data_IF_078749316098
#
_entry.id   IF_078749316098
#
_cell.length_a   1.000
_cell.length_b   1.000
_cell.length_c   1.000
_cell.angle_alpha   90.00
_cell.angle_beta   90.00
_cell.angle_gamma   90.00
#
_symmetry.space_group_name_H-M   'P 1'
#
loop_
_entity.id
_entity.type
_entity.pdbx_description
1 polymer ?
#
# COMPACT_ATOMS: atom_id res chain seq x y z
N UNK A 1 -28.35 -34.56 -89.08
CA UNK A 1 -29.34 -33.98 -87.82
C UNK A 1 -28.56 -34.64 -86.60
N UNK A 2 -27.30 -33.77 -86.60
CA UNK A 2 -26.46 -33.87 -85.88
C UNK A 2 -26.31 -33.46 -84.38
N UNK A 3 -26.88 -34.27 -83.06
CA UNK A 3 -26.92 -34.31 -82.03
C UNK A 3 -25.43 -33.45 -81.55
N UNK A 4 -25.30 -32.24 -80.88
CA UNK A 4 -24.04 -32.04 -80.42
C UNK A 4 -24.53 -31.98 -78.43
N UNK A 5 -23.64 -32.73 -78.11
CA UNK A 5 -23.63 -33.14 -76.65
C UNK A 5 -22.38 -32.10 -76.09
N UNK A 6 -22.87 -30.93 -74.91
CA UNK A 6 -22.39 -30.19 -74.98
C UNK A 6 -21.64 -30.45 -73.20
N UNK A 7 -20.77 -31.15 -73.02
CA UNK A 7 -20.47 -31.29 -71.71
C UNK A 7 -19.56 -30.60 -70.58
N UNK A 8 -20.88 -30.14 -69.66
CA UNK A 8 -20.40 -29.00 -68.32
C UNK A 8 -19.79 -29.30 -67.30
N UNK A 9 -18.07 -28.93 -67.46
CA UNK A 9 -17.23 -29.65 -66.26
C UNK A 9 -17.66 -28.60 -65.07
N UNK A 10 -17.64 -28.88 -64.44
CA UNK A 10 -18.30 -28.54 -63.07
C UNK A 10 -16.71 -28.33 -62.25
N UNK A 11 -15.85 -27.34 -62.09
CA UNK A 11 -14.67 -27.32 -60.98
C UNK A 11 -15.33 -27.42 -59.50
N UNK A 12 -15.08 -28.31 -59.11
CA UNK A 12 -15.24 -28.29 -57.27
C UNK A 12 -13.45 -27.68 -56.80
N UNK A 13 -13.70 -25.98 -56.35
CA UNK A 13 -12.73 -25.50 -55.77
C UNK A 13 -13.02 -25.73 -54.46
N UNK A 14 -12.21 -26.91 -54.02
CA UNK A 14 -11.92 -27.03 -52.78
C UNK A 14 -11.20 -26.15 -52.50
N UNK A 15 -11.31 -24.69 -51.22
CA UNK A 15 -11.03 -24.05 -50.23
C UNK A 15 -9.88 -24.98 -49.25
N UNK A 16 -8.97 -24.91 -49.38
CA UNK A 16 -7.94 -25.36 -48.42
C UNK A 16 -8.28 -24.00 -47.00
N UNK A 17 -9.32 -24.22 -46.12
CA UNK A 17 -8.74 -23.88 -45.01
C UNK A 17 -7.82 -24.00 -44.55
N UNK A 18 -6.62 -23.16 -44.23
CA UNK A 18 -5.51 -23.28 -43.53
C UNK A 18 -6.09 -22.79 -42.26
N UNK A 19 -5.96 -24.10 -41.37
CA UNK A 19 -5.86 -24.09 -39.66
C UNK A 19 -4.97 -23.60 -39.63
N UNK A 20 -4.82 -21.82 -39.06
CA UNK A 20 -3.83 -21.05 -38.44
C UNK A 20 -3.60 -22.49 -37.29
N UNK A 21 -3.04 -22.55 -36.96
CA UNK A 21 -1.91 -23.06 -35.56
C UNK A 21 -1.42 -22.10 -34.65
N UNK A 22 -2.05 -22.31 -33.68
CA UNK A 22 -1.93 -21.24 -32.55
C UNK A 22 -0.46 -21.41 -32.49
N UNK A 23 0.87 -20.28 -32.59
CA UNK A 23 2.10 -20.83 -32.46
C UNK A 23 1.83 -20.62 -30.92
N UNK A 24 2.71 -22.10 -30.50
CA UNK A 24 2.27 -21.88 -28.50
C UNK A 24 3.83 -20.76 -28.17
N UNK A 25 3.15 -20.08 -27.56
CA UNK A 25 4.02 -19.04 -27.01
C UNK A 25 5.36 -19.47 -26.33
N UNK A 26 6.19 -18.98 -27.17
CA UNK A 26 7.47 -19.22 -26.85
C UNK A 26 7.96 -18.23 -25.58
N UNK A 27 8.32 -18.86 -24.86
CA UNK A 27 9.32 -17.74 -23.36
C UNK A 27 10.00 -16.93 -24.53
N UNK A 28 9.70 -15.83 -24.55
CA UNK A 28 10.47 -14.54 -25.12
C UNK A 28 11.08 -13.68 -23.90
N UNK A 29 12.52 -14.25 -23.56
CA UNK A 29 13.04 -13.02 -22.77
C UNK A 29 12.88 -11.61 -23.18
N UNK A 30 12.11 -11.16 -22.65
CA UNK A 30 12.10 -9.74 -22.95
C UNK A 30 13.65 -8.85 -22.74
N UNK A 31 14.28 -8.50 -23.40
CA UNK A 31 15.34 -7.54 -23.36
C UNK A 31 14.91 -6.11 -22.28
N UNK A 32 15.73 -5.85 -20.99
CA UNK A 32 15.55 -4.74 -20.20
C UNK A 32 14.45 -3.72 -20.59
N UNK A 33 14.71 -2.99 -21.84
CA UNK A 33 14.41 -1.86 -22.68
C UNK A 33 13.44 -2.65 -23.20
N UNK A 34 12.58 -3.56 -23.74
CA UNK A 34 11.35 -3.88 -23.70
C UNK A 34 10.52 -3.83 -23.05
N UNK A 35 10.79 -4.51 -21.55
CA UNK A 35 9.89 -4.29 -20.70
C UNK A 35 8.92 -3.09 -20.51
N UNK A 36 8.17 -3.15 -20.25
CA UNK A 36 6.86 -1.65 -19.77
C UNK A 36 5.95 -2.18 -18.59
N UNK A 37 6.41 -1.31 -17.55
CA UNK A 37 5.84 -1.58 -16.43
C UNK A 37 4.40 -0.35 -15.91
N UNK A 38 3.22 -1.20 -15.57
CA UNK A 38 2.45 0.21 -14.87
C UNK A 38 2.19 0.49 -13.84
N UNK A 39 1.93 1.76 -13.50
CA UNK A 39 2.16 1.55 -11.60
C UNK A 39 0.33 2.44 -11.99
N UNK A 40 -0.08 2.40 -10.77
CA UNK A 40 -1.71 2.14 -10.34
C UNK A 40 -1.70 2.66 -9.28
N UNK A 41 -1.35 4.27 -8.88
CA UNK A 41 -1.73 4.55 -7.31
C UNK A 41 -2.74 4.62 -6.90
N UNK A 42 -3.59 4.57 -5.60
CA UNK A 42 -4.64 5.18 -5.08
C UNK A 42 -5.04 6.27 -4.76
N UNK A 43 -4.27 7.09 -4.44
CA UNK A 43 -4.05 8.57 -4.25
C UNK A 43 -2.62 8.97 -4.08
N UNK A 44 -2.57 10.59 -4.40
CA UNK A 44 -1.03 11.14 -4.11
C UNK A 44 -1.23 12.21 -2.77
N UNK A 45 -2.27 12.05 -2.19
CA UNK A 45 -2.94 12.92 -0.94
C UNK A 45 -1.70 13.40 0.50
N UNK A 46 -1.48 11.96 0.72
CA UNK A 46 -0.44 11.63 1.57
C UNK A 46 1.16 12.07 1.01
N UNK A 47 2.13 12.43 1.58
CA UNK A 47 3.56 13.11 1.10
C UNK A 47 4.05 11.82 0.56
N UNK A 48 4.35 10.71 1.19
CA UNK A 48 4.70 9.67 1.16
C UNK A 48 4.61 9.03 -0.48
N UNK A 49 3.42 9.41 -1.25
CA UNK A 49 3.20 8.43 -2.44
C UNK A 49 3.61 9.33 -3.02
N UNK A 50 4.10 10.51 -2.99
CA UNK A 50 5.15 11.10 -4.40
C UNK A 50 6.47 10.48 -4.03
N UNK A 51 6.55 10.19 -3.05
CA UNK A 51 8.42 9.67 -3.01
C UNK A 51 8.18 8.15 -3.45
N UNK A 52 7.11 7.65 -3.15
CA UNK A 52 7.29 6.17 -3.76
C UNK A 52 7.02 6.47 -5.20
N UNK A 53 6.26 7.06 -5.62
CA UNK A 53 5.95 7.31 -7.27
C UNK A 53 7.44 7.81 -7.62
N UNK A 54 7.82 8.61 -7.63
CA UNK A 54 9.54 9.32 -7.66
C UNK A 54 10.20 8.31 -7.86
N UNK A 55 11.04 7.43 -7.05
CA UNK A 55 11.37 6.53 -6.32
C UNK A 55 11.09 4.95 -7.24
N UNK A 56 10.13 4.63 -7.16
CA UNK A 56 9.70 3.54 -8.44
C UNK A 56 9.86 3.66 -10.03
N UNK A 57 9.42 5.01 -10.41
CA UNK A 57 9.42 5.43 -11.50
C UNK A 57 11.01 5.46 -12.33
N UNK A 58 12.21 6.14 -11.28
CA UNK A 58 13.61 5.88 -11.65
C UNK A 58 14.40 4.87 -11.38
N UNK A 59 13.89 4.17 -10.30
CA UNK A 59 14.71 2.59 -10.28
C UNK A 59 13.88 1.70 -11.76
N UNK A 60 12.61 1.75 -12.52
CA UNK A 60 12.46 1.18 -13.52
C UNK A 60 13.21 1.62 -14.39
N UNK A 61 13.31 3.15 -14.39
CA UNK A 61 14.00 3.31 -15.67
C UNK A 61 15.66 3.30 -16.09
N UNK A 62 16.06 3.12 -14.27
CA UNK A 62 17.30 2.56 -14.37
C UNK A 62 17.84 1.16 -14.82
N UNK A 63 16.95 0.57 -14.61
CA UNK A 63 16.95 -0.86 -14.81
C UNK A 63 16.74 -1.34 -16.34
N UNK A 64 16.22 0.18 -17.33
CA UNK A 64 16.31 -0.10 -18.83
C UNK A 64 15.04 -0.01 -18.64
N UNK A 65 13.76 -0.56 -18.60
CA UNK A 65 12.94 -0.40 -18.62
C UNK A 65 11.59 1.02 -18.75
N UNK A 66 10.39 0.97 -19.27
CA UNK A 66 9.68 1.48 -19.38
C UNK A 66 8.57 1.84 -18.29
N UNK A 67 8.36 2.70 -17.53
CA UNK A 67 6.75 2.84 -16.56
C UNK A 67 5.83 4.01 -16.65
N UNK A 68 5.02 3.86 -16.72
CA UNK A 68 3.58 5.02 -16.44
C UNK A 68 2.69 4.62 -15.47
N UNK A 69 2.92 5.53 -14.53
CA UNK A 69 2.11 5.99 -13.43
C UNK A 69 0.83 6.53 -14.10
N UNK A 70 -0.36 6.15 -13.17
CA UNK A 70 -1.55 6.51 -13.03
C UNK A 70 -2.01 6.65 -11.17
N UNK A 71 -2.63 7.82 -10.93
CA UNK A 71 -3.29 8.36 -9.36
C UNK A 71 -4.83 8.15 -9.50
N UNK A 72 -5.58 7.31 -8.83
CA UNK A 72 -7.09 7.64 -8.75
C UNK A 72 -7.54 8.07 -8.27
N UNK A 73 -7.17 9.01 -7.44
CA UNK A 73 -7.26 10.53 -6.35
C UNK A 73 -8.64 9.86 -5.53
N UNK A 74 -8.56 8.62 -4.70
CA UNK A 74 -9.21 7.79 -3.99
C UNK A 74 -10.34 7.41 -4.74
N UNK A 75 -10.49 6.88 -5.87
CA UNK A 75 -11.83 6.18 -6.31
C UNK A 75 -11.25 5.05 -6.89
N UNK A 76 -12.30 4.15 -6.80
CA UNK A 76 -12.48 2.87 -7.27
C UNK A 76 -12.44 2.65 -8.76
N UNK A 77 -13.91 3.16 -9.33
CA UNK A 77 -13.84 3.14 -10.68
C UNK A 77 -12.68 3.60 -11.52
N UNK A 78 -12.25 5.27 -10.78
CA UNK A 78 -11.01 5.16 -12.11
C UNK A 78 -9.68 4.55 -11.44
N UNK A 79 -9.32 3.99 -10.73
CA UNK A 79 -8.32 3.21 -10.64
C UNK A 79 -8.55 1.62 -11.53
N UNK A 80 -9.76 1.33 -11.53
CA UNK A 80 -10.01 0.32 -12.34
C UNK A 80 -10.26 0.73 -14.05
N UNK A 81 -10.30 1.36 -14.24
CA UNK A 81 -10.24 2.29 -15.63
C UNK A 81 -8.46 2.44 -16.12
N UNK A 82 -8.05 2.84 -14.81
CA UNK A 82 -6.76 3.24 -15.48
C UNK A 82 -5.58 1.79 -15.18
N UNK A 83 -6.36 1.35 -14.53
CA UNK A 83 -5.66 -0.65 -15.27
C UNK A 83 -5.81 -1.01 -16.24
N UNK A 84 -7.20 -0.89 -16.87
CA UNK A 84 -7.73 -1.32 -17.81
C UNK A 84 -6.64 -0.24 -19.13
N UNK A 85 -6.87 0.91 -18.99
CA UNK A 85 -5.66 1.50 -19.97
C UNK A 85 -4.38 1.07 -20.00
N UNK A 86 -3.67 0.53 -18.84
CA UNK A 86 -2.51 0.63 -19.15
C UNK A 86 -2.37 -1.28 -19.48
N UNK A 87 -3.48 -1.84 -19.49
CA UNK A 87 -3.11 -3.61 -19.93
C UNK A 87 -3.20 -2.47 -21.73
N UNK A 88 -4.74 -1.97 -22.09
CA UNK A 88 -4.62 -1.52 -23.44
C UNK A 88 -3.40 -1.23 -23.91
N UNK A 89 -2.70 -0.39 -23.09
CA UNK A 89 -1.63 -0.04 -23.83
C UNK A 89 -0.21 -0.94 -24.04
N UNK A 90 -0.70 -1.95 -23.06
CA UNK A 90 0.23 -3.15 -23.45
C UNK A 90 1.75 -3.31 -22.52
N UNK A 91 0.99 -3.35 -20.81
CA UNK A 91 2.07 -3.35 -19.99
C UNK A 91 2.28 -5.05 -19.72
N UNK A 92 3.86 -5.38 -19.21
CA UNK A 92 4.14 -6.74 -19.11
C UNK A 92 4.02 -7.23 -17.95
N UNK A 93 3.51 -5.93 -16.91
CA UNK A 93 3.14 -6.24 -15.40
C UNK A 93 2.03 -5.17 -15.17
N UNK A 94 1.10 -5.37 -13.48
CA UNK A 94 0.97 -4.35 -13.35
C UNK A 94 1.11 -3.91 -11.48
N UNK A 95 1.75 -3.13 -11.54
CA UNK A 95 1.87 -2.78 -9.59
C UNK A 95 1.37 -1.70 -9.14
N UNK A 96 0.03 -2.03 -8.46
CA UNK A 96 -1.11 -1.84 -7.90
C UNK A 96 -1.09 -1.50 -6.28
N UNK A 97 -1.36 0.13 -6.17
CA UNK A 97 -1.31 0.27 -4.69
C UNK A 97 -3.06 0.94 -4.60
N UNK A 98 -3.51 -0.72 -4.29
CA UNK A 98 -5.19 -0.66 -3.70
C UNK A 98 -6.03 0.46 -2.95
N UNK A 99 -7.00 1.61 -4.01
CA UNK A 99 -7.49 1.88 -2.89
C UNK A 99 -8.61 1.57 -1.75
N UNK A 100 -9.22 0.22 -2.52
CA UNK A 100 -10.22 -0.57 -1.75
C UNK A 100 -9.58 -2.09 -2.06
N UNK A 101 -8.80 -2.70 -0.94
CA UNK A 101 -8.59 -3.90 -0.48
C UNK A 101 -9.30 -5.06 -1.85
N UNK A 102 -10.76 -5.29 -1.24
CA UNK A 102 -11.86 -5.87 -2.38
C UNK A 102 -12.21 -5.23 -3.14
N UNK A 103 -12.75 -4.15 -3.77
CA UNK A 103 -12.53 -4.09 -5.26
C UNK A 103 -11.80 -3.88 -5.96
N UNK A 104 -10.67 -4.00 -5.48
CA UNK A 104 -9.71 -3.91 -6.56
C UNK A 104 -9.05 -5.42 -6.92
N UNK A 105 -9.75 -6.73 -6.24
CA UNK A 105 -9.84 -8.01 -7.37
C UNK A 105 -10.05 -8.12 -8.63
N UNK A 106 -11.14 -6.60 -8.82
CA UNK A 106 -11.14 -6.79 -10.31
C UNK A 106 -10.17 -6.52 -11.31
N UNK A 107 -9.27 -5.97 -10.79
CA UNK A 107 -8.02 -5.09 -11.65
C UNK A 107 -7.08 -6.87 -11.67
N UNK A 108 -7.00 -7.39 -10.74
CA UNK A 108 -6.02 -9.23 -11.08
C UNK A 108 -6.94 -9.51 -11.91
N UNK A 109 -8.39 -9.73 -11.98
CA UNK A 109 -9.47 -10.57 -13.09
C UNK A 109 -8.72 -10.07 -14.24
N UNK A 110 -8.84 -8.90 -14.74
CA UNK A 110 -8.61 -8.19 -15.77
C UNK A 110 -7.05 -8.43 -16.19
N UNK A 111 -6.00 -8.41 -15.67
CA UNK A 111 -4.71 -8.74 -15.72
C UNK A 111 -4.47 -9.94 -15.95
N UNK A 112 -5.15 -10.97 -15.39
CA UNK A 112 -4.53 -12.34 -15.36
C UNK A 112 -5.40 -12.74 -17.51
N UNK A 113 -6.49 -12.28 -17.09
CA UNK A 113 -7.34 -12.32 -18.89
C UNK A 113 -6.51 -12.02 -19.78
N UNK A 114 -5.40 -10.84 -19.16
CA UNK A 114 -4.81 -10.23 -20.27
C UNK A 114 -3.16 -10.94 -20.41
N UNK A 115 -3.07 -11.82 -19.53
CA UNK A 115 -1.99 -12.71 -19.94
C UNK A 115 -0.63 -11.82 -18.46
N UNK A 116 -1.46 -10.75 -17.82
CA UNK A 116 -0.22 -9.89 -16.95
C UNK A 116 -0.31 -10.02 -15.66
N UNK A 117 0.60 -10.23 -14.96
CA UNK A 117 0.80 -10.85 -13.58
C UNK A 117 0.71 -9.35 -12.78
N UNK A 118 0.50 -9.47 -11.54
CA UNK A 118 0.16 -8.29 -10.54
C UNK A 118 0.94 -7.96 -9.35
N UNK A 119 1.39 -6.78 -9.06
CA UNK A 119 2.33 -6.84 -7.56
C UNK A 119 1.45 -5.78 -6.74
N UNK A 120 0.72 -6.38 -5.57
CA UNK A 120 -0.15 -5.69 -4.97
C UNK A 120 1.05 -5.02 -4.07
N UNK A 121 1.24 -3.56 -3.77
CA UNK A 121 2.01 -2.68 -3.55
C UNK A 121 1.92 -2.08 -1.84
N UNK A 122 2.31 -1.99 -1.33
CA UNK A 122 2.35 -1.70 0.28
C UNK A 122 1.06 -1.98 0.34
N UNK A 123 0.07 -1.94 -0.08
CA UNK A 123 -1.33 -2.48 0.61
C UNK A 123 -2.11 -3.61 -0.29
N UNK A 124 -2.62 -4.88 0.63
CA UNK A 124 -2.96 -6.12 0.19
C UNK A 124 -4.10 -5.54 -1.01
N UNK A 125 -4.28 -6.47 -1.90
CA UNK A 125 -5.73 -6.61 -2.56
C UNK A 125 -6.03 -8.05 -2.30
N UNK A 126 -7.10 -8.06 -1.50
CA UNK A 126 -7.99 -9.34 -1.45
C UNK A 126 -8.88 -10.43 -2.33
N UNK A 127 -8.71 -11.26 -1.99
CA UNK A 127 -10.00 -12.11 -2.23
C UNK A 127 -9.86 -12.23 -4.12
N UNK A 128 -8.46 -12.49 -4.25
CA UNK A 128 -7.97 -12.08 -5.61
C UNK A 128 -6.56 -13.02 -5.85
N UNK A 129 -6.41 -13.47 -6.78
CA UNK A 129 -4.97 -14.62 -7.16
C UNK A 129 -3.85 -13.20 -7.15
N UNK A 130 -3.33 -12.45 -6.68
CA UNK A 130 -2.15 -11.90 -6.53
C UNK A 130 -1.28 -12.36 -6.59
N UNK A 131 -0.39 -12.06 -7.76
CA UNK A 131 0.92 -12.81 -8.26
C UNK A 131 2.31 -12.37 -6.67
N UNK A 132 2.36 -11.76 -6.48
CA UNK A 132 2.97 -10.69 -5.41
C UNK A 132 2.37 -9.87 -4.51
N UNK A 133 3.00 -9.84 -3.36
CA UNK A 133 2.59 -8.85 -2.48
C UNK A 133 4.05 -8.31 -1.77
N UNK A 134 3.79 -6.92 -1.58
CA UNK A 134 5.93 -6.29 -1.10
C UNK A 134 5.05 -5.33 -0.68
N UNK A 135 5.54 -5.03 0.74
CA UNK A 135 4.87 -4.43 1.78
C UNK A 135 6.00 -4.33 3.19
N UNK A 136 4.88 -3.64 3.94
CA UNK A 136 6.12 -3.92 5.60
C UNK A 136 5.42 -5.49 6.27
N UNK A 137 5.71 -5.37 7.67
CA UNK A 137 4.92 -5.96 8.41
C UNK A 137 4.37 -5.25 9.15
N UNK A 138 2.67 -4.93 8.47
CA UNK A 138 1.93 -4.15 9.40
C UNK A 138 1.34 -4.55 10.80
N UNK A 139 1.38 -5.53 10.96
CA UNK A 139 1.46 -6.09 12.64
C UNK A 139 1.88 -5.81 13.59
N UNK A 140 3.47 -5.57 13.20
CA UNK A 140 4.27 -5.04 13.87
C UNK A 140 4.53 -3.71 13.72
N UNK A 141 4.03 -2.77 13.32
CA UNK A 141 3.88 -1.54 12.88
C UNK A 141 2.36 -1.38 14.61
N UNK A 142 2.15 -1.84 13.90
CA UNK A 142 0.74 -1.80 15.16
C UNK A 142 1.37 -2.06 16.44
N UNK A 143 2.02 -3.04 16.74
CA UNK A 143 3.05 -3.47 17.93
C UNK A 143 3.85 -2.38 18.34
N UNK A 144 4.63 -1.88 17.57
CA UNK A 144 6.19 -0.91 17.82
C UNK A 144 5.28 0.51 18.34
N UNK A 145 3.95 0.81 18.02
CA UNK A 145 3.22 1.94 18.30
C UNK A 145 3.06 1.85 19.89
N UNK A 146 2.04 0.79 19.95
CA UNK A 146 1.64 0.84 21.24
C UNK A 146 2.74 0.43 22.39
N UNK A 147 4.20 -0.45 22.16
CA UNK A 147 5.15 -1.01 22.60
C UNK A 147 5.61 0.41 23.46
N UNK A 148 6.21 1.30 22.07
CA UNK A 148 6.43 2.61 22.49
C UNK A 148 5.51 3.64 23.47
N UNK A 149 4.10 4.06 23.52
CA UNK A 149 3.34 4.30 23.90
C UNK A 149 3.30 3.98 25.48
N UNK A 150 3.51 2.58 25.44
CA UNK A 150 3.27 1.86 26.88
C UNK A 150 4.70 2.14 27.90
N UNK A 151 5.77 2.87 27.17
CA UNK A 151 7.16 2.99 27.72
C UNK A 151 6.50 4.77 28.77
N UNK A 152 5.52 4.90 27.97
CA UNK A 152 4.87 6.87 28.81
C UNK A 152 3.78 6.68 29.62
N UNK A 153 2.95 5.40 29.30
CA UNK A 153 1.70 5.58 30.08
C UNK A 153 1.55 4.02 30.25
N UNK A 154 0.79 3.25 31.12
CA UNK A 154 0.31 2.38 30.92
C UNK A 154 -0.99 1.89 31.39
N UNK A 155 -1.35 2.88 31.92
CA UNK A 155 -2.88 2.71 32.62
C UNK A 155 -3.97 3.68 32.20
N UNK A 156 -5.14 3.62 32.39
CA UNK A 156 -6.25 5.00 32.10
C UNK A 156 -6.66 4.85 30.94
N UNK A 157 -7.54 5.92 29.98
CA UNK A 157 -8.16 5.87 29.18
C UNK A 157 -7.38 6.13 27.63
N UNK A 158 -7.51 5.26 26.60
CA UNK A 158 -6.60 5.39 25.51
C UNK A 158 -7.77 5.12 24.26
N UNK A 159 -7.69 5.89 23.43
CA UNK A 159 -7.91 5.80 22.01
C UNK A 159 -7.38 5.02 20.85
N UNK A 160 -7.60 4.34 20.41
CA UNK A 160 -7.52 3.89 19.49
C UNK A 160 -8.21 4.75 17.92
N UNK A 161 -7.44 5.40 17.24
CA UNK A 161 -7.89 6.75 15.77
C UNK A 161 -7.11 5.26 14.92
N UNK A 162 -7.68 4.24 14.03
CA UNK A 162 -7.27 3.78 12.90
C UNK A 162 -7.33 4.07 11.67
N UNK A 163 -6.82 3.90 10.35
CA UNK A 163 -6.83 4.12 9.04
C UNK A 163 -8.47 3.67 8.74
N UNK A 164 -8.09 4.20 7.08
CA UNK A 164 -9.25 4.28 6.29
C UNK A 164 -9.55 2.41 6.33
N UNK A 165 -11.04 1.97 6.27
CA UNK A 165 -11.36 0.98 6.83
C UNK A 165 -11.31 -0.21 5.32
N UNK A 166 -11.65 0.31 4.14
CA UNK A 166 -11.45 -0.41 2.83
C UNK A 166 -9.71 -0.63 3.07
N UNK A 167 -9.09 -0.19 4.07
CA UNK A 167 -6.94 -0.77 3.89
C UNK A 167 -6.92 -1.99 4.45
N UNK A 168 -6.55 -3.00 3.80
CA UNK A 168 -5.97 -4.26 4.59
C UNK A 168 -5.35 -3.66 5.98
N UNK A 169 -4.34 -2.93 5.67
CA UNK A 169 -3.52 -2.31 6.67
C UNK A 169 -3.77 -1.74 7.75
N UNK A 170 -4.75 -0.97 7.59
CA UNK A 170 -5.64 -0.49 8.82
C UNK A 170 -5.99 -1.45 9.93
N UNK A 171 -6.05 -2.45 9.12
CA UNK A 171 -6.83 -3.64 10.03
C UNK A 171 -5.44 -4.67 10.93
N UNK A 172 -4.49 -4.57 9.59
CA UNK A 172 -3.10 -5.59 10.78
C UNK A 172 -2.45 -4.53 11.77
N UNK A 173 -2.86 -2.91 11.59
CA UNK A 173 -2.17 -2.15 12.19
C UNK A 173 -3.02 -2.09 13.63
N UNK A 174 -3.93 -2.48 13.31
CA UNK A 174 -5.35 -2.47 14.49
C UNK A 174 -5.05 -3.85 15.54
N UNK A 175 -4.85 -4.67 14.90
CA UNK A 175 -4.80 -6.53 15.13
C UNK A 175 -3.45 -6.37 15.81
N UNK A 176 -2.79 -5.40 15.41
CA UNK A 176 -0.91 -5.59 16.14
C UNK A 176 -1.09 -5.24 17.23
N UNK A 177 -1.92 -3.68 17.34
CA UNK A 177 -1.74 -2.72 18.33
C UNK A 177 -2.82 -3.19 19.63
N UNK A 178 -3.83 -3.82 19.44
CA UNK A 178 -5.02 -4.80 20.21
C UNK A 178 -3.85 -5.97 20.46
N UNK A 179 -3.30 -6.73 20.03
CA UNK A 179 -2.75 -7.67 20.65
C UNK A 179 -2.10 -7.78 21.70
N UNK A 180 -1.34 -6.12 21.69
CA UNK A 180 -0.34 -5.59 22.71
C UNK A 180 -1.42 -5.47 24.07
N UNK A 181 -2.30 -4.66 23.47
CA UNK A 181 -3.30 -4.02 24.59
C UNK A 181 -3.99 -4.98 25.48
N UNK A 182 -4.55 -5.72 24.79
CA UNK A 182 -5.42 -7.11 25.31
C UNK A 182 -5.37 -7.07 26.76
N UNK A 183 -3.93 -8.04 27.19
CA UNK A 183 -3.36 -8.43 29.02
C UNK A 183 -3.65 -7.09 29.70
N UNK A 184 -3.92 -5.47 28.85
CA UNK A 184 -4.11 -4.56 30.12
C UNK A 184 -5.42 -4.33 30.45
N UNK A 185 -6.04 -4.54 29.23
CA UNK A 185 -7.55 -4.08 28.91
C UNK A 185 -8.21 -5.07 30.28
N UNK A 186 -7.96 -6.26 29.63
CA UNK A 186 -8.10 -7.64 30.59
C UNK A 186 -7.93 -7.67 32.13
N UNK A 187 -7.00 -6.68 32.47
CA UNK A 187 -6.87 -6.76 34.17
C UNK A 187 -7.30 -5.23 34.67
N UNK A 188 -7.80 -4.76 33.66
CA UNK A 188 -8.74 -3.16 33.85
C UNK A 188 -7.69 -2.23 33.74
N UNK A 189 -5.74 -2.31 33.78
CA UNK A 189 -5.32 -1.09 33.39
C UNK A 189 -5.42 0.03 32.84
N UNK A 190 -6.29 -0.67 31.47
CA UNK A 190 -6.12 0.06 30.24
C UNK A 190 -8.27 0.21 30.01
N UNK A 191 -8.76 0.88 29.65
CA UNK A 191 -9.97 1.34 29.02
C UNK A 191 -10.26 1.48 27.90
N UNK A 192 -10.17 1.53 26.49
CA UNK A 192 -10.52 1.51 25.97
C UNK A 192 -11.54 2.49 25.58
N UNK A 193 -11.69 3.90 24.95
CA UNK A 193 -12.62 4.96 25.03
C UNK A 193 -13.22 5.33 23.71
N UNK A 194 -12.32 5.21 22.69
CA UNK A 194 -12.42 5.43 20.86
C UNK A 194 -11.75 4.43 20.11
N UNK A 195 -12.09 3.49 19.09
CA UNK A 195 -11.94 2.61 18.82
C UNK A 195 -12.83 2.51 17.48
N UNK A 196 -11.55 3.26 16.33
CA UNK A 196 -12.50 3.95 15.10
C UNK A 196 -11.65 3.94 14.12
N UNK A 197 -12.32 3.80 12.89
CA UNK A 197 -11.89 4.02 11.67
C UNK A 197 -11.81 5.00 11.30
N UNK A 198 -10.54 5.78 10.59
CA UNK A 198 -10.81 6.86 9.67
C UNK A 198 -11.09 6.98 8.41
N UNK A 199 -12.11 7.52 8.19
CA UNK A 199 -12.32 7.23 6.23
C UNK A 199 -11.23 7.64 5.54
N UNK A 200 -10.85 7.71 4.32
CA UNK A 200 -10.27 8.08 3.67
C UNK A 200 -8.46 8.46 4.73
N UNK A 201 -8.18 8.04 5.63
CA UNK A 201 -6.94 7.94 6.39
C UNK A 201 -7.09 9.98 6.82
N UNK A 202 -8.43 10.74 6.44
CA UNK A 202 -8.03 12.19 6.35
C UNK A 202 -8.26 12.37 8.07
N UNK A 203 -7.11 13.15 8.14
CA UNK A 203 -7.04 13.86 9.23
C UNK A 203 -8.06 14.53 10.16
N UNK A 204 -8.68 15.67 8.99
CA UNK A 204 -9.54 16.51 9.95
C UNK A 204 -11.32 15.12 10.52
N UNK A 205 -11.06 13.76 9.80
CA UNK A 205 -11.81 13.19 10.72
C UNK A 205 -11.48 12.52 11.63
N UNK A 206 -10.28 12.21 11.32
CA UNK A 206 -9.37 12.03 12.80
C UNK A 206 -9.82 13.19 14.24
N UNK A 207 -9.16 14.02 13.93
CA UNK A 207 -9.81 15.09 14.69
C UNK A 207 -11.49 15.67 15.16
N UNK A 208 -12.50 15.24 14.23
CA UNK A 208 -13.44 15.16 14.67
C UNK A 208 -14.13 13.82 15.48
N UNK A 209 -13.20 12.56 15.00
CA UNK A 209 -14.06 11.77 15.74
C UNK A 209 -13.32 12.20 17.44
N UNK A 210 -12.03 12.39 17.42
CA UNK A 210 -11.81 12.85 18.76
C UNK A 210 -12.45 13.78 19.86
N UNK A 211 -12.47 14.90 18.58
CA UNK A 211 -13.32 15.70 19.35
C UNK A 211 -14.83 15.68 20.04
N UNK A 212 -15.33 14.70 19.29
CA UNK A 212 -16.76 13.68 19.92
C UNK A 212 -16.44 13.18 21.15
N UNK A 213 -15.55 12.39 21.46
CA UNK A 213 -15.09 12.11 22.91
C UNK A 213 -14.53 12.94 23.31
N UNK A 214 -13.88 13.49 23.23
CA UNK A 214 -13.37 14.70 24.36
C UNK A 214 -14.63 15.89 24.99
N UNK A 215 -15.47 15.77 24.15
CA UNK A 215 -17.17 16.51 24.29
C UNK A 215 -17.55 15.73 25.34
N UNK A 216 -17.30 14.42 26.18
CA UNK A 216 -18.04 13.81 26.79
C UNK A 216 -17.18 13.26 27.89
N UNK A 217 -15.66 12.95 27.47
CA UNK A 217 -14.76 12.56 28.54
C UNK A 217 -13.43 13.62 28.45
N UNK A 218 -12.89 14.52 29.07
CA UNK A 218 -12.01 15.34 29.18
C UNK A 218 -10.63 14.68 29.57
N UNK A 219 -10.41 13.18 29.88
CA UNK A 219 -10.15 12.36 30.61
C UNK A 219 -8.90 11.67 29.54
N UNK A 220 -8.02 11.40 28.71
CA UNK A 220 -7.47 10.73 27.80
C UNK A 220 -6.03 10.78 27.83
N UNK A 221 -5.47 9.52 28.13
CA UNK A 221 -3.97 9.69 28.69
C UNK A 221 -3.20 8.86 27.53
N UNK A 222 -3.60 8.33 27.02
CA UNK A 222 -2.73 8.05 25.26
C UNK A 222 -3.96 8.03 24.15
N UNK A 223 -3.27 8.01 22.73
CA UNK A 223 -3.72 8.02 21.64
C UNK A 223 -3.31 7.16 21.08
N UNK A 224 -3.14 5.82 20.41
CA UNK A 224 -3.12 5.15 19.47
C UNK A 224 -3.29 5.80 17.92
N UNK A 225 -2.35 6.48 17.44
CA UNK A 225 -2.83 6.84 16.17
C UNK A 225 -2.00 6.06 15.07
N UNK A 226 -3.01 5.49 14.22
CA UNK A 226 -2.47 4.44 12.94
C UNK A 226 -1.43 4.83 11.85
N UNK A 227 -1.77 6.25 11.97
CA UNK A 227 -0.44 7.28 10.75
C UNK A 227 -0.04 8.79 11.37
N UNK A 228 0.39 8.94 10.85
CA UNK A 228 0.87 10.66 11.35
C UNK A 228 0.16 11.60 10.91
N UNK A 229 -0.60 11.60 9.64
CA UNK A 229 -1.63 12.52 9.68
C UNK A 229 -3.13 12.13 10.33
N UNK A 230 -3.62 11.22 10.54
CA UNK A 230 -4.23 10.74 11.73
C UNK A 230 -4.16 11.53 12.94
N UNK A 231 -2.87 11.22 13.40
CA UNK A 231 -1.85 12.16 14.72
C UNK A 231 -2.23 13.22 14.52
N UNK A 232 -1.39 13.98 13.76
CA UNK A 232 -1.70 15.37 13.35
C UNK A 232 -3.45 15.89 13.76
N UNK A 233 -4.27 15.00 13.39
CA UNK A 233 -5.72 15.78 13.30
C UNK A 233 -6.48 15.22 14.93
N UNK A 234 -5.85 14.39 15.55
CA UNK A 234 -5.77 13.90 17.21
C UNK A 234 -5.41 14.98 17.60
N UNK A 235 -3.80 15.85 17.81
CA UNK A 235 -3.46 16.65 18.29
C UNK A 235 -3.66 18.03 18.24
N UNK A 236 -4.50 18.10 17.09
CA UNK A 236 -5.23 19.25 16.66
C UNK A 236 -6.60 19.20 17.76
N UNK A 237 -7.24 18.28 17.90
CA UNK A 237 -8.49 17.94 18.84
C UNK A 237 -8.45 18.44 20.36
N UNK A 238 -7.10 17.23 20.60
CA UNK A 238 -6.19 17.49 22.00
C UNK A 238 -6.05 19.24 22.88
N UNK A 239 -5.24 19.57 21.51
CA UNK A 239 -4.71 20.80 22.21
C UNK A 239 -6.02 21.87 22.18
N UNK A 240 -7.03 21.84 21.18
CA UNK A 240 -8.45 22.83 21.73
C UNK A 240 -8.81 22.54 22.90
N UNK A 241 -9.04 20.87 23.19
CA UNK A 241 -9.37 20.58 24.73
C UNK A 241 -8.37 20.89 25.93
N UNK A 242 -7.19 21.66 25.42
CA UNK A 242 -6.37 21.86 26.57
C UNK A 242 -5.74 20.73 26.95
N UNK A 243 -5.34 19.57 26.45
CA UNK A 243 -4.88 18.62 26.75
C UNK A 243 -3.35 18.35 26.26
N UNK A 244 -2.29 18.72 26.99
CA UNK A 244 -0.75 18.80 26.36
C UNK A 244 -0.26 17.77 27.05
N UNK A 245 0.62 17.42 26.40
CA UNK A 245 1.41 15.92 26.62
C UNK A 245 1.57 14.54 27.10
N UNK A 246 -0.44 14.57 26.41
CA UNK A 246 -0.87 13.26 26.11
C UNK A 246 0.24 12.61 24.99
N UNK A 247 0.61 10.95 25.24
CA UNK A 247 1.56 10.64 24.60
C UNK A 247 0.54 10.05 23.02
N UNK A 248 1.21 10.30 22.32
CA UNK A 248 0.44 10.04 20.64
C UNK A 248 1.44 9.11 19.68
N UNK A 249 1.22 8.15 19.70
CA UNK A 249 2.02 7.42 17.90
C UNK A 249 1.30 7.79 16.56
N UNK A 250 2.38 7.30 15.67
CA UNK A 250 2.22 7.84 14.32
C UNK A 250 2.86 6.77 13.55
N UNK A 251 2.86 6.89 12.27
CA UNK A 251 3.55 6.31 11.13
C UNK A 251 4.15 6.83 9.74
N UNK A 252 4.78 6.73 9.07
CA UNK A 252 5.13 7.28 7.96
C UNK A 252 6.00 8.33 8.02
N UNK A 253 6.58 8.71 8.92
CA UNK A 253 7.49 9.64 9.09
C UNK A 253 7.72 10.65 8.60
N UNK A 254 6.40 11.27 8.44
CA UNK A 254 6.08 12.58 7.48
C UNK A 254 6.82 13.84 8.21
N UNK A 255 7.18 14.70 7.53
CA UNK A 255 8.10 15.98 7.84
C UNK A 255 7.76 16.54 9.02
N UNK A 256 5.81 16.84 9.04
CA UNK A 256 5.15 17.48 10.53
C UNK A 256 5.44 16.93 11.32
N UNK A 257 5.08 15.06 11.12
CA UNK A 257 5.34 14.30 12.40
C UNK A 257 6.60 14.32 12.97
N UNK A 258 7.97 14.31 12.20
CA UNK A 258 9.35 14.46 12.79
C UNK A 258 9.84 15.83 13.55
N UNK A 259 8.74 17.07 12.81
CA UNK A 259 9.27 17.98 13.89
C UNK A 259 7.92 18.14 15.21
N UNK A 260 6.71 17.68 14.95
CA UNK A 260 6.04 16.91 16.07
C UNK A 260 6.85 16.21 17.44
N UNK A 261 7.70 15.54 16.79
CA UNK A 261 8.51 14.67 17.53
C UNK A 261 9.88 15.12 18.61
N UNK A 262 10.35 16.19 17.44
CA UNK A 262 11.11 16.98 18.28
C UNK A 262 10.75 17.85 18.77
N UNK A 263 9.43 18.94 18.53
CA UNK A 263 8.73 19.50 19.89
C UNK A 263 8.30 18.71 21.12
N UNK A 264 8.02 17.71 20.86
CA UNK A 264 7.40 16.88 21.85
C UNK A 264 5.93 16.71 22.16
N UNK A 265 5.28 17.08 20.55
CA UNK A 265 3.68 17.21 20.80
C UNK A 265 3.70 15.55 20.07
N UNK A 266 4.11 14.96 19.42
CA UNK A 266 4.18 13.22 19.28
C UNK A 266 5.36 12.72 19.72
N UNK A 267 4.80 11.43 20.42
CA UNK A 267 5.99 10.45 20.81
C UNK A 267 6.92 9.93 19.87
N UNK A 268 6.00 9.58 19.18
CA UNK A 268 6.89 8.41 17.67
C UNK A 268 6.45 8.43 16.69
N UNK A 269 7.23 8.14 15.42
CA UNK A 269 6.53 7.43 14.65
C UNK A 269 7.09 6.42 14.11
N UNK A 270 6.32 5.17 13.15
CA UNK A 270 7.23 4.24 12.96
C UNK A 270 7.18 4.60 11.65
N UNK A 271 8.40 4.55 11.05
CA UNK A 271 9.68 4.64 9.81
C UNK A 271 9.24 3.13 9.01
N UNK A 272 9.04 3.58 7.93
CA UNK A 272 9.20 2.43 6.94
C UNK A 272 9.85 2.81 5.60
N UNK A 273 10.64 2.62 5.16
CA UNK A 273 11.66 2.87 4.23
C UNK A 273 11.04 3.14 3.04
N UNK A 274 10.24 3.73 2.56
CA UNK A 274 9.67 4.19 1.09
C UNK A 274 11.19 4.00 -0.11
N UNK A 275 12.18 4.46 0.11
CA UNK A 275 13.32 4.17 -0.91
C UNK A 275 13.63 2.47 -0.86
N UNK A 276 13.61 1.69 0.44
CA UNK A 276 13.51 0.39 0.26
C UNK A 276 12.76 -0.45 -0.26
N UNK A 277 11.15 -0.21 -0.24
CA UNK A 277 10.09 -0.54 -0.80
C UNK A 277 10.12 -0.45 -2.47
N UNK A 278 9.94 0.84 -2.79
CA UNK A 278 9.75 1.08 -4.18
C UNK A 278 11.13 0.64 -4.66
N UNK A 279 12.16 0.35 -4.40
CA UNK A 279 13.25 0.03 -5.30
C UNK A 279 13.25 -1.58 -4.94
N UNK A 280 13.07 -1.95 -4.33
CA UNK A 280 12.74 -3.73 -4.51
C UNK A 280 11.10 -3.88 -5.44
N UNK A 281 10.50 -3.29 -5.45
CA UNK A 281 9.04 -3.39 -5.96
C UNK A 281 9.38 -3.17 -7.47
N UNK A 282 10.30 -2.05 -7.51
CA UNK A 282 10.85 -1.62 -8.79
C UNK A 282 11.78 -2.75 -9.79
N UNK A 283 12.50 -3.32 -9.09
CA UNK A 283 13.35 -4.85 -9.20
C UNK A 283 12.46 -5.94 -9.74
N UNK A 284 11.64 -6.40 -8.80
CA UNK A 284 10.85 -7.78 -8.64
C UNK A 284 10.17 -6.89 -9.53
N UNK A 285 9.43 -6.06 -10.03
CA UNK A 285 8.44 -5.46 -11.46
C UNK A 285 8.97 -5.95 -13.11
N UNK A 286 10.45 -6.04 -12.85
CA UNK A 286 11.03 -5.96 -13.93
C UNK A 286 11.30 -7.80 -14.27
N UNK A 287 11.71 -8.24 -13.32
CA UNK A 287 12.14 -9.65 -13.19
C UNK A 287 10.83 -10.39 -13.24
N UNK A 288 9.45 -9.84 -12.69
CA UNK A 288 8.58 -10.94 -12.76
C UNK A 288 7.96 -10.58 -14.45
N UNK A 289 7.91 -9.48 -15.10
CA UNK A 289 7.99 -9.04 -16.16
C UNK A 289 8.50 -9.61 -17.11
N UNK A 290 9.71 -10.33 -16.95
CA UNK A 290 10.85 -10.74 -17.53
C UNK A 290 10.83 -12.61 -17.39
N UNK A 291 10.09 -12.60 -16.68
CA UNK A 291 9.51 -13.93 -15.97
C UNK A 291 10.55 -15.38 -15.11
N UNK A 292 11.66 -14.21 -14.41
CA UNK A 292 12.97 -14.23 -13.66
C UNK A 292 11.70 -14.61 -11.97
N UNK A 293 12.30 -16.26 -11.60
CA UNK A 293 12.60 -16.44 -9.89
C UNK A 293 12.15 -15.43 -9.55
N UNK A 294 11.57 -15.06 -8.53
CA UNK A 294 11.11 -13.87 -7.57
C UNK A 294 12.02 -15.08 -5.93
N UNK A 295 12.46 -14.65 -5.73
CA UNK A 295 12.34 -14.75 -4.11
C UNK A 295 11.87 -14.31 -2.86
N UNK A 296 10.63 -14.87 -2.21
CA UNK A 296 9.88 -14.24 -1.11
C UNK A 296 10.31 -14.70 0.59
N UNK A 297 10.20 -13.88 1.38
CA UNK A 297 10.53 -14.31 2.49
C UNK A 297 9.26 -14.65 3.49
N UNK A 298 8.22 -14.48 3.04
CA UNK A 298 6.57 -15.02 3.89
C UNK A 298 6.09 -15.31 2.76
N UNK A 299 4.29 -15.55 3.40
CA UNK A 299 3.19 -15.98 1.91
C UNK A 299 2.40 -15.18 3.56
N UNK A 300 1.75 -14.42 2.55
CA UNK A 300 0.27 -13.95 3.25
C UNK A 300 -1.10 -14.14 2.41
N UNK A 301 -1.65 -14.49 3.28
CA UNK A 301 -3.40 -15.12 3.08
C UNK A 301 -4.12 -13.99 2.84
N UNK A 302 -4.66 -13.67 1.59
CA UNK A 302 -5.66 -12.78 1.43
C UNK A 302 -6.89 -13.02 0.99
N UNK A 303 -6.76 -13.70 1.77
CA UNK A 303 -8.91 -14.70 1.46
C UNK A 303 -9.24 -15.40 0.82
N UNK A 304 -8.24 -15.45 -0.52
CA UNK A 304 -8.53 -16.64 -2.19
C UNK A 304 -7.44 -17.24 -1.64
N UNK A 305 -6.06 -16.97 -1.49
CA UNK A 305 -4.61 -17.56 -2.02
C UNK A 305 -3.91 -17.17 -0.79
N UNK A 306 -2.54 -17.93 -0.22
CA UNK A 306 -1.82 -17.67 0.41
C UNK A 306 -0.89 -16.74 -0.88
N UNK A 307 -0.67 -15.75 -0.69
CA UNK A 307 0.29 -14.49 -1.65
C UNK A 307 1.66 -15.20 -1.68
N UNK A 308 2.72 -14.93 -2.12
CA UNK A 308 4.11 -14.86 -1.90
C UNK A 308 4.22 -13.64 -2.07
N UNK A 309 5.07 -13.38 -0.88
CA UNK A 309 4.84 -11.81 -0.18
C UNK A 309 6.74 -11.73 0.50
N UNK A 310 7.02 -10.34 0.09
CA UNK A 310 8.09 -9.94 0.69
C UNK A 310 8.03 -8.65 1.49
N UNK A 311 8.45 -8.80 2.61
CA UNK A 311 7.51 -7.97 4.02
C UNK A 311 8.66 -7.38 4.59
N UNK A 312 8.95 -6.10 4.44
CA UNK A 312 10.01 -5.21 5.43
C UNK A 312 9.59 -4.93 6.52
N UNK A 313 10.85 -4.53 7.23
CA UNK A 313 10.98 -4.66 8.96
C UNK A 313 10.31 -3.13 9.03
N UNK A 314 9.47 -2.58 9.76
CA UNK A 314 9.45 -1.30 10.21
C UNK A 314 10.35 -0.80 11.46
N UNK A 315 10.14 0.40 11.58
CA UNK A 315 11.50 1.07 12.43
C UNK A 315 10.79 1.98 13.55
N UNK A 316 10.61 1.57 14.97
CA UNK A 316 9.94 2.60 15.54
C UNK A 316 11.02 4.11 15.45
N UNK A 317 10.71 4.98 15.37
CA UNK A 317 11.54 6.64 15.51
C UNK A 317 11.10 7.67 16.99
N UNK A 318 11.50 7.41 17.44
CA UNK A 318 11.37 8.65 18.68
C UNK A 318 12.43 10.06 18.43
N UNK A 319 12.36 10.84 18.99
CA UNK A 319 13.38 12.31 19.40
C UNK A 319 15.45 11.55 19.47
N UNK A 320 14.46 9.99 19.66
CA UNK A 320 16.39 9.90 20.22
C UNK A 320 17.14 9.42 19.30
N UNK A 321 16.34 8.52 17.99
CA UNK A 321 16.93 7.89 17.09
C UNK A 321 16.98 8.44 15.49
N UNK A 322 16.21 9.74 15.46
CA UNK A 322 16.13 10.50 14.18
C UNK A 322 17.40 10.58 13.22
N UNK A 323 18.26 10.85 13.75
CA UNK A 323 19.76 10.70 13.32
C UNK A 323 20.49 9.38 12.27
N UNK A 324 19.86 8.47 13.25
CA UNK A 324 20.42 6.83 13.09
C UNK A 324 19.75 6.53 11.90
N UNK A 325 18.18 6.56 11.87
CA UNK A 325 17.19 5.93 11.19
C UNK A 325 16.87 7.29 9.91
N UNK A 326 16.10 7.85 9.91
CA UNK A 326 15.44 8.95 9.02
C UNK A 326 16.45 9.32 8.18
N UNK A 327 17.34 10.05 9.04
CA UNK A 327 18.54 10.77 8.38
C UNK A 327 19.69 10.05 7.61
N UNK A 328 19.90 9.14 8.23
CA UNK A 328 20.92 8.60 7.83
C UNK A 328 20.23 7.62 6.78
N UNK A 329 19.27 7.01 6.82
CA UNK A 329 18.47 6.78 5.58
C UNK A 329 18.11 7.61 4.22
N UNK A 330 18.57 9.37 4.44
CA UNK A 330 18.24 9.91 3.26
C UNK A 330 16.95 10.61 2.78
N UNK A 331 15.67 10.14 4.05
CA UNK A 331 14.92 10.48 3.67
C UNK A 331 14.09 11.85 3.67
N UNK A 332 14.82 12.14 5.06
CA UNK A 332 14.65 13.40 5.62
C UNK A 332 16.38 14.45 5.87
N UNK A 333 16.50 15.36 5.60
CA UNK A 333 17.83 15.98 5.89
C UNK A 333 17.60 16.54 7.38
N UNK A 334 18.12 17.13 7.63
CA UNK A 334 18.51 18.03 9.40
C UNK A 334 17.95 19.36 8.93
N UNK A 335 17.96 19.84 7.97
CA UNK A 335 17.69 21.42 7.46
C UNK A 335 16.25 21.11 7.33
N UNK A 336 15.87 20.22 6.78
CA UNK A 336 13.91 19.98 6.66
C UNK A 336 13.22 19.78 8.05
N UNK A 337 14.42 18.92 9.20
CA UNK A 337 13.57 19.07 10.50
C UNK A 337 13.79 19.84 11.47
N UNK A 338 15.14 20.29 11.33
CA UNK A 338 15.43 21.28 12.15
C UNK A 338 15.26 23.05 12.03
N UNK A 339 15.48 23.49 11.36
CA UNK A 339 15.42 24.85 10.43
C UNK A 339 13.82 25.10 10.15
#
# INVERSE_FOLDING_TARGET
MLLVLVSVFIHAACSNIEEQATKPIGESHLSADDVYVGFVIDTLKEERWYSDKEIFEEEVKQLGARVKTLAANGNDDVQIKQAELLLEEGVDVLVVVPHNAEISAKIVEMAHFAGVKVISYDRLIRNANVDLYISFDNEQVGKLQVEEILNHVSKGNFAYVGGAESDNNAHLFRQGAMSILQPYIDRGDIRIVLDEFTEGWNPSIAQENMEKVLSNLNDIDAVIAANDGTAGGVITALTKAGLQGVPVSGQDAELSAVKRIVDGTQTMTVYKSIQSLAKHAAKIAVQIAKNEEIETNQTINNGKIDVPSILLEPIPVTNNNIKETIIKDGYLTEADIYN
#
